data_IF_922547927667
#
_entry.id   IF_922547927667
#
_cell.length_a   1.000
_cell.length_b   1.000
_cell.length_c   1.000
_cell.angle_alpha   90.00
_cell.angle_beta   90.00
_cell.angle_gamma   90.00
#
_symmetry.space_group_name_H-M   'P 1'
#
loop_
_entity.id
_entity.type
_entity.pdbx_description
1 polymer ?
#
# COMPACT_ATOMS: atom_id res chain seq x y z
N UNK A 1 -30.38 -30.64 -1.20
CA UNK A 1 -28.63 -30.74 -1.12
C UNK A 1 -27.91 -30.65 -2.19
N UNK A 2 -27.39 -29.31 -2.50
CA UNK A 2 -26.96 -29.06 -3.49
C UNK A 2 -25.59 -27.68 -2.86
N UNK A 3 -24.59 -27.80 -2.58
CA UNK A 3 -23.52 -26.80 -2.43
C UNK A 3 -23.81 -25.55 -2.77
N UNK A 4 -23.87 -24.12 -2.14
CA UNK A 4 -23.58 -22.99 -2.92
C UNK A 4 -22.45 -23.27 -3.83
N UNK A 5 -22.04 -22.49 -5.02
CA UNK A 5 -20.81 -22.70 -5.40
C UNK A 5 -20.21 -21.95 -5.06
N UNK A 6 -19.03 -22.58 -4.75
CA UNK A 6 -17.95 -21.28 -4.63
C UNK A 6 -17.96 -20.69 -5.26
N UNK A 7 -17.79 -19.40 -4.50
CA UNK A 7 -17.09 -17.94 -5.32
C UNK A 7 -16.41 -18.09 -5.33
N UNK A 8 -15.16 -17.69 -6.82
CA UNK A 8 -14.07 -18.21 -7.19
C UNK A 8 -13.18 -17.19 -6.04
N UNK A 9 -13.53 -16.73 -5.05
CA UNK A 9 -13.18 -15.54 -4.11
C UNK A 9 -11.92 -16.83 -3.04
N UNK A 10 -11.90 -18.16 -3.40
CA UNK A 10 -10.74 -18.86 -2.72
C UNK A 10 -9.08 -17.29 -3.31
N UNK A 11 -8.90 -16.80 -2.48
CA UNK A 11 -7.73 -16.20 -1.98
C UNK A 11 -6.22 -15.65 -3.47
N UNK A 12 -7.00 -14.90 -3.66
CA UNK A 12 -6.28 -13.94 -4.86
C UNK A 12 -4.94 -13.73 -3.10
N UNK A 13 -4.22 -14.15 -3.51
CA UNK A 13 -2.73 -13.84 -2.33
C UNK A 13 -1.81 -13.35 -3.01
N UNK A 14 -2.36 -12.35 -4.04
CA UNK A 14 -1.01 -11.85 -5.57
C UNK A 14 -1.84 -10.60 -4.35
N UNK A 15 0.05 -9.85 -4.55
CA UNK A 15 -0.17 -8.20 -4.00
C UNK A 15 -0.62 -7.23 -4.77
N UNK A 16 -1.61 -5.98 -3.68
CA UNK A 16 -2.49 -5.48 -4.35
C UNK A 16 -1.85 -3.88 -4.48
N UNK A 17 -1.49 -2.89 -5.64
CA UNK A 17 -1.22 -1.97 -5.45
C UNK A 17 -2.51 -0.83 -6.05
N UNK A 18 -2.73 0.51 -5.39
CA UNK A 18 -3.89 1.06 -5.76
C UNK A 18 -2.91 2.58 -5.50
N UNK A 19 -2.96 3.50 -7.17
CA UNK A 19 -2.25 4.60 -6.75
C UNK A 19 -2.17 4.79 -7.89
N UNK A 20 -0.87 5.69 -8.22
CA UNK A 20 -0.64 6.11 -9.63
C UNK A 20 0.44 5.24 -10.22
N UNK A 21 0.27 4.91 -11.43
CA UNK A 21 1.03 4.37 -12.53
C UNK A 21 2.31 5.25 -13.52
N UNK A 22 3.36 5.09 -13.72
CA UNK A 22 3.83 5.72 -14.59
C UNK A 22 4.84 4.76 -15.46
N UNK A 23 4.77 4.38 -16.47
CA UNK A 23 5.42 3.18 -17.04
C UNK A 23 5.30 1.95 -17.15
N UNK A 24 4.09 1.61 -16.74
CA UNK A 24 3.53 0.11 -15.98
C UNK A 24 3.97 -0.18 -14.57
N UNK A 25 4.68 1.10 -14.14
CA UNK A 25 5.55 0.92 -12.64
C UNK A 25 4.81 1.78 -11.25
N UNK A 26 4.67 1.59 -10.00
CA UNK A 26 4.35 1.97 -8.86
C UNK A 26 4.88 3.88 -9.23
N UNK A 27 3.90 4.45 -8.90
CA UNK A 27 4.87 6.07 -8.88
C UNK A 27 3.80 6.98 -8.11
N UNK A 28 4.45 8.22 -7.29
CA UNK A 28 3.98 9.03 -7.05
C UNK A 28 3.05 8.60 -5.37
N UNK A 29 1.82 8.57 -5.21
CA UNK A 29 1.36 8.26 -4.25
C UNK A 29 0.43 7.44 -4.23
N UNK A 30 0.67 5.95 -3.51
CA UNK A 30 -0.73 5.29 -3.46
C UNK A 30 -0.49 4.68 -1.82
N UNK A 31 -1.31 2.96 -1.82
CA UNK A 31 -1.34 1.96 -1.11
C UNK A 31 -0.97 0.63 -1.96
N UNK A 32 0.41 -0.17 -1.26
CA UNK A 32 0.88 -1.53 -1.57
C UNK A 32 0.17 -2.40 -0.47
N UNK A 33 -0.44 -3.18 -0.80
CA UNK A 33 -0.92 -4.65 -0.14
C UNK A 33 -0.25 -5.61 -0.21
N UNK A 34 0.49 -6.24 0.50
CA UNK A 34 1.56 -7.17 0.70
C UNK A 34 0.77 -8.51 0.94
N UNK A 35 0.87 -9.86 0.86
CA UNK A 35 0.40 -11.08 1.01
C UNK A 35 0.04 -11.58 2.36
N UNK A 36 1.00 -10.78 2.96
CA UNK A 36 0.97 -11.30 4.91
C UNK A 36 0.30 -10.23 5.75
N UNK A 37 -0.47 -9.12 4.90
CA UNK A 37 -1.28 -8.53 5.42
C UNK A 37 -0.76 -7.04 5.62
N UNK A 38 0.91 -6.67 5.27
CA UNK A 38 1.67 -6.05 5.61
C UNK A 38 1.06 -4.63 4.53
N UNK A 39 0.88 -3.60 4.56
CA UNK A 39 0.29 -2.34 4.41
C UNK A 39 1.58 -1.49 4.46
N UNK A 40 1.88 -0.59 3.12
CA UNK A 40 2.47 0.48 3.24
C UNK A 40 1.76 2.11 2.58
N UNK A 41 1.39 2.94 3.11
CA UNK A 41 0.73 3.73 2.32
C UNK A 41 1.58 5.33 2.50
N UNK A 42 2.03 5.84 1.00
CA UNK A 42 2.98 6.57 0.92
C UNK A 42 3.94 6.81 -0.40
N UNK A 43 4.84 7.29 -0.92
CA UNK A 43 5.20 7.42 -1.68
C UNK A 43 6.13 6.34 -2.47
N UNK A 44 6.04 6.21 -4.07
CA UNK A 44 6.66 5.21 -4.85
C UNK A 44 7.58 6.06 -6.01
N UNK A 45 8.05 4.95 -6.33
CA UNK A 45 9.16 5.84 -7.63
C UNK A 45 9.74 4.23 -8.22
N UNK A 46 9.00 4.27 -8.95
CA UNK A 46 9.96 3.23 -10.22
C UNK A 46 9.20 1.90 -9.63
N UNK A 47 8.35 1.65 -8.65
CA UNK A 47 8.22 0.66 -8.15
C UNK A 47 8.34 0.45 -6.73
N UNK A 48 9.00 0.79 -6.61
CA UNK A 48 9.63 0.96 -5.21
C UNK A 48 9.05 1.66 -3.79
N UNK A 49 8.68 1.33 -2.85
CA UNK A 49 8.59 2.27 -1.81
C UNK A 49 9.58 3.50 -1.40
N UNK A 50 9.85 4.23 -1.76
CA UNK A 50 10.81 5.76 -1.88
C UNK A 50 9.93 7.17 -1.41
N UNK A 51 10.35 8.14 -0.62
CA UNK A 51 9.92 9.25 -0.54
C UNK A 51 9.21 8.85 1.38
N UNK A 52 8.19 9.39 2.09
CA UNK A 52 7.33 9.77 2.72
C UNK A 52 6.69 8.94 2.86
N UNK A 53 6.69 8.12 4.13
CA UNK A 53 5.20 6.76 4.06
C UNK A 53 5.16 6.05 5.36
N UNK A 54 4.42 5.25 5.57
CA UNK A 54 4.15 4.28 6.63
C UNK A 54 3.72 3.44 6.53
N UNK A 55 4.48 1.62 7.10
CA UNK A 55 4.23 0.54 7.13
C UNK A 55 2.97 -0.08 8.23
N UNK A 56 1.80 -0.48 8.00
CA UNK A 56 1.15 -1.18 8.80
C UNK A 56 1.32 -2.64 8.88
N UNK A 57 1.38 -3.34 9.55
CA UNK A 57 1.60 -4.75 9.98
C UNK A 57 0.15 -5.53 9.71
N UNK A 58 0.01 -6.74 9.52
CA UNK A 58 -1.46 -7.58 9.91
C UNK A 58 -2.52 -7.35 10.99
N UNK A 59 -2.05 -6.98 11.79
CA UNK A 59 -2.34 -6.77 13.39
C UNK A 59 -2.68 -5.38 13.23
N UNK A 60 -2.40 -4.27 12.81
CA UNK A 60 -2.67 -3.33 12.28
C UNK A 60 -1.65 -2.29 13.36
N UNK A 61 -0.62 -2.92 13.57
CA UNK A 61 0.63 -1.99 14.36
C UNK A 61 1.32 -1.48 13.04
N UNK A 62 1.94 -0.29 14.00
CA UNK A 62 2.93 0.04 12.99
C UNK A 62 4.44 -0.07 13.33
N UNK A 63 4.41 -1.26 14.36
CA UNK A 63 5.91 -1.30 15.34
C UNK A 63 6.37 -0.72 16.19
N UNK A 64 7.11 -1.10 16.79
CA UNK A 64 8.12 -0.50 17.84
C UNK A 64 9.50 -0.46 17.44
N UNK A 65 10.09 0.45 17.16
CA UNK A 65 9.39 2.00 16.86
C UNK A 65 8.66 2.32 16.10
N UNK A 66 7.89 3.11 15.85
CA UNK A 66 7.14 3.07 14.76
C UNK A 66 7.56 3.69 13.05
N UNK A 67 7.19 2.22 12.39
CA UNK A 67 7.24 2.78 10.98
C UNK A 67 7.03 3.11 10.59
N UNK A 68 7.41 4.98 10.50
CA UNK A 68 6.94 5.88 9.78
C UNK A 68 8.11 6.71 9.44
N UNK A 69 8.32 7.42 8.18
CA UNK A 69 9.34 8.38 7.97
C UNK A 69 9.87 8.19 6.40
N UNK A 70 10.47 8.52 6.22
CA UNK A 70 11.43 8.68 4.48
C UNK A 70 11.81 7.02 4.49
N UNK A 71 11.65 6.40 3.15
CA UNK A 71 12.07 5.37 2.58
C UNK A 71 12.93 5.59 1.39
N UNK A 72 13.74 4.87 1.16
CA UNK A 72 14.48 4.72 -0.18
C UNK A 72 14.93 2.76 0.05
N UNK A 73 14.47 2.98 -1.79
CA UNK A 73 14.26 1.58 -2.08
C UNK A 73 13.93 0.24 -1.17
N UNK A 74 12.58 0.84 -0.60
CA UNK A 74 11.76 -0.43 0.37
C UNK A 74 12.40 -0.47 2.03
N UNK A 75 13.68 0.12 2.31
CA UNK A 75 14.36 0.70 3.43
C UNK A 75 13.51 1.72 3.95
N UNK A 76 13.27 2.00 5.46
CA UNK A 76 12.69 3.00 6.15
C UNK A 76 14.16 3.80 6.49
N UNK A 77 14.89 4.97 5.74
CA UNK A 77 16.12 5.35 6.03
C UNK A 77 15.69 6.26 7.57
N UNK A 78 15.07 7.20 7.86
CA UNK A 78 15.04 8.37 8.84
C UNK A 78 13.26 7.99 9.24
N UNK A 79 13.03 7.93 10.91
CA UNK A 79 11.76 8.36 11.01
C UNK A 79 11.32 9.59 10.97
N UNK A 80 10.35 9.77 10.65
CA UNK A 80 9.77 11.07 10.62
C UNK A 80 8.08 11.03 10.50
N UNK A 81 7.26 12.11 10.83
CA UNK A 81 6.18 11.92 10.57
C UNK A 81 5.19 12.93 9.55
N UNK A 82 4.76 12.24 8.86
CA UNK A 82 4.32 12.11 7.55
C UNK A 82 2.82 12.18 7.30
N UNK A 83 1.67 12.75 8.16
CA UNK A 83 0.41 13.01 8.22
C UNK A 83 -0.10 12.99 6.84
N UNK A 84 0.47 14.21 6.05
CA UNK A 84 -0.32 15.03 4.75
C UNK A 84 0.06 13.94 3.68
N UNK A 85 1.58 13.50 3.41
CA UNK A 85 1.89 12.03 2.44
C UNK A 85 0.92 10.83 2.79
N UNK A 86 0.64 10.26 4.30
CA UNK A 86 -0.45 9.10 4.42
C UNK A 86 -2.07 9.27 3.70
N UNK A 87 -2.49 10.88 3.79
CA UNK A 87 -3.81 10.94 3.61
C UNK A 87 -3.77 11.19 2.15
N UNK A 88 -2.81 12.10 1.24
CA UNK A 88 -2.48 12.09 -0.47
C UNK A 88 -2.81 10.12 -0.95
N UNK A 89 -1.93 9.67 -0.44
CA UNK A 89 -1.80 8.09 -0.62
C UNK A 89 -2.88 7.19 -0.41
N UNK A 90 -4.09 8.02 0.73
CA UNK A 90 -5.22 7.02 0.85
C UNK A 90 -6.16 7.64 -0.26
N UNK A 91 -6.53 9.02 -0.35
CA UNK A 91 -7.02 9.79 -1.24
C UNK A 91 -6.63 9.32 -2.87
N UNK A 92 -6.02 9.27 -3.09
CA UNK A 92 -4.98 8.59 -4.33
C UNK A 92 -5.44 7.27 -4.58
N UNK A 93 -5.42 6.51 -3.45
CA UNK A 93 -6.18 5.10 -3.82
C UNK A 93 -7.48 4.80 -3.55
N UNK A 94 -8.30 5.58 -3.26
CA UNK A 94 -9.94 6.25 -3.11
C UNK A 94 -10.14 5.95 -4.57
N UNK A 95 -9.49 7.15 -5.28
CA UNK A 95 -10.08 7.53 -6.41
C UNK A 95 -9.28 6.39 -7.54
N UNK A 96 -8.31 5.91 -7.30
CA UNK A 96 -8.09 4.53 -8.41
C UNK A 96 -9.07 3.42 -8.24
N UNK A 97 -9.78 3.00 -7.04
CA UNK A 97 -10.90 2.24 -6.81
C UNK A 97 -12.16 2.74 -7.84
N UNK A 98 -12.31 4.17 -7.46
CA UNK A 98 -13.61 4.32 -7.83
C UNK A 98 -13.58 4.72 -9.85
N UNK A 99 -12.26 4.40 -10.14
CA UNK A 99 -11.98 5.01 -11.61
C UNK A 99 -12.42 3.21 -12.42
N UNK A 100 -12.44 2.21 -11.56
CA UNK A 100 -12.59 1.06 -12.12
C UNK A 100 -14.06 0.59 -12.32
N UNK A 101 -14.48 0.97 -11.25
CA UNK A 101 -16.12 0.59 -11.23
C UNK A 101 -16.96 0.97 -12.59
#
# INVERSE_FOLDING_TARGET
MFAPLADLFEITFIPLYEGNFAQGQFQGYGIFYRQDGMRYEGEFKAGSMHGLGIVSFADGSHGLPRNEGYFEKDRLVRREKCSRTIQRARDTARTARDQCS
#
